data_IF_295189109215
#
_entry.id   IF_295189109215
#
_cell.length_a   1.000
_cell.length_b   1.000
_cell.length_c   1.000
_cell.angle_alpha   90.00
_cell.angle_beta   90.00
_cell.angle_gamma   90.00
#
_symmetry.space_group_name_H-M   'P 1'
#
loop_
_entity.id
_entity.type
_entity.pdbx_description
1 polymer ?
#
# COMPACT_ATOMS: atom_id res chain seq x y z
N UNK A 1 13.24 -20.39 -10.53
CA UNK A 1 13.25 -19.05 -11.52
C UNK A 1 13.42 -17.96 -10.22
N UNK A 2 14.61 -17.72 -9.97
CA UNK A 2 14.46 -16.51 -9.21
C UNK A 2 15.35 -15.14 -10.13
N UNK A 3 13.53 -14.66 -10.56
CA UNK A 3 14.07 -13.39 -11.77
C UNK A 3 14.03 -12.64 -11.01
N UNK A 4 15.16 -11.66 -10.15
CA UNK A 4 15.30 -10.53 -10.42
C UNK A 4 14.02 -9.42 -9.77
N UNK A 5 13.34 -9.10 -8.97
CA UNK A 5 12.55 -8.40 -8.65
C UNK A 5 12.90 -7.18 -7.24
N UNK A 6 13.78 -6.89 -7.79
CA UNK A 6 14.89 -5.65 -6.81
C UNK A 6 13.57 -4.56 -6.23
N UNK A 7 13.47 -4.20 -7.41
CA UNK A 7 12.21 -3.52 -7.18
C UNK A 7 11.14 -3.21 -6.02
N UNK A 8 10.57 -4.90 -5.91
CA UNK A 8 9.42 -5.14 -4.90
C UNK A 8 10.40 -4.83 -3.76
N UNK A 9 11.23 -5.87 -2.80
CA UNK A 9 12.36 -5.26 -1.72
C UNK A 9 12.45 -3.81 -1.37
N UNK A 10 12.94 -3.10 -2.99
CA UNK A 10 13.35 -1.95 -2.66
C UNK A 10 12.16 -1.14 -2.24
N UNK A 11 10.74 -1.25 -3.21
CA UNK A 11 9.64 -0.44 -2.97
C UNK A 11 9.25 -0.44 -1.39
N UNK A 12 9.10 -2.13 -0.57
CA UNK A 12 9.26 -2.28 0.77
C UNK A 12 9.91 -1.91 1.99
N UNK A 13 10.97 -1.29 1.19
CA UNK A 13 12.62 -0.99 2.17
C UNK A 13 11.90 0.74 1.95
N UNK A 14 11.87 1.24 1.25
CA UNK A 14 11.01 2.54 1.03
C UNK A 14 9.82 2.67 1.55
N UNK A 15 9.03 1.91 1.47
CA UNK A 15 7.75 1.95 2.33
C UNK A 15 7.77 2.36 4.21
N UNK A 16 8.92 1.05 4.31
CA UNK A 16 9.07 1.09 6.02
C UNK A 16 9.87 2.16 6.20
N UNK A 17 10.56 2.76 5.67
CA UNK A 17 11.41 3.90 5.79
C UNK A 17 10.10 5.78 5.75
N UNK A 18 9.49 5.66 4.96
CA UNK A 18 8.48 6.99 4.84
C UNK A 18 6.96 6.25 5.81
N UNK A 19 6.86 5.16 6.24
CA UNK A 19 5.47 4.85 6.37
C UNK A 19 5.05 5.22 7.90
N UNK A 20 6.32 5.93 8.69
CA UNK A 20 6.52 5.82 10.38
C UNK A 20 6.77 4.79 11.22
N UNK A 21 7.32 3.84 10.62
CA UNK A 21 8.05 2.95 11.31
C UNK A 21 9.23 3.08 11.64
N UNK A 22 10.26 3.61 11.00
CA UNK A 22 11.82 4.12 11.37
C UNK A 22 11.82 5.18 11.90
N UNK A 23 11.37 6.43 11.22
CA UNK A 23 11.33 7.30 11.31
C UNK A 23 9.88 8.33 11.77
N UNK A 24 9.67 9.43 12.54
CA UNK A 24 8.35 9.74 13.54
C UNK A 24 7.78 10.51 11.55
N UNK A 25 6.50 10.22 11.32
CA UNK A 25 6.19 11.35 10.30
C UNK A 25 5.93 12.69 11.21
N UNK A 26 6.04 13.08 12.04
CA UNK A 26 5.54 14.35 12.93
C UNK A 26 7.25 14.87 12.58
N UNK A 27 8.01 14.30 11.96
CA UNK A 27 9.47 15.21 12.41
C UNK A 27 9.66 15.65 10.61
N UNK A 28 8.96 15.15 9.66
CA UNK A 28 9.23 14.96 8.51
C UNK A 28 8.13 16.55 8.07
N UNK A 29 9.40 17.90 7.35
CA UNK A 29 8.37 18.74 6.66
C UNK A 29 8.49 18.65 4.90
N UNK A 30 7.52 19.20 4.78
CA UNK A 30 7.29 19.57 3.32
C UNK A 30 7.20 18.08 2.33
N UNK A 31 7.82 17.74 1.42
CA UNK A 31 7.07 16.88 0.36
C UNK A 31 7.56 15.43 1.02
N UNK A 32 7.94 14.81 1.78
CA UNK A 32 8.09 13.61 2.33
C UNK A 32 7.04 13.73 3.02
N UNK A 33 6.40 14.36 3.55
CA UNK A 33 5.40 14.28 4.96
C UNK A 33 3.72 14.02 3.50
N UNK A 34 4.04 14.37 2.19
CA UNK A 34 3.22 14.19 1.49
C UNK A 34 3.28 12.47 0.85
N UNK A 35 4.63 12.03 0.95
CA UNK A 35 4.36 10.47 0.08
C UNK A 35 4.26 9.67 1.21
N UNK A 36 4.83 10.03 2.46
CA UNK A 36 4.29 9.72 3.67
C UNK A 36 3.08 9.13 4.30
N UNK A 37 1.82 10.50 3.86
CA UNK A 37 0.49 10.27 4.07
C UNK A 37 -0.10 9.43 3.02
N UNK A 38 0.70 9.18 1.62
CA UNK A 38 -0.07 8.34 0.27
C UNK A 38 0.14 7.31 1.01
N UNK A 39 0.68 6.58 1.67
CA UNK A 39 1.29 5.28 1.79
C UNK A 39 0.13 4.43 3.18
N UNK A 40 -0.73 3.56 2.68
CA UNK A 40 -1.65 3.26 3.60
C UNK A 40 -1.20 2.57 4.96
N UNK A 41 0.02 2.09 4.90
CA UNK A 41 0.92 1.74 6.08
C UNK A 41 1.07 2.59 6.96
N UNK A 42 1.24 3.96 6.85
CA UNK A 42 0.68 5.16 7.71
C UNK A 42 -0.03 5.05 8.48
N UNK A 43 -1.54 4.89 7.93
CA UNK A 43 -2.68 5.11 8.88
C UNK A 43 -2.64 4.15 9.85
N UNK A 44 -2.43 2.68 9.25
CA UNK A 44 -2.30 1.62 9.87
C UNK A 44 -1.21 1.71 11.21
N UNK A 45 -0.08 2.24 11.07
CA UNK A 45 0.96 2.73 12.18
C UNK A 45 -0.22 3.54 13.29
N UNK A 46 -0.75 4.97 13.03
CA UNK A 46 -1.08 5.77 13.60
C UNK A 46 -2.19 4.91 14.37
N UNK A 47 -2.97 4.31 13.57
CA UNK A 47 -4.40 3.77 14.30
C UNK A 47 -3.64 2.85 15.21
N UNK A 48 -2.65 2.12 15.48
CA UNK A 48 -2.26 1.17 16.24
C UNK A 48 -0.93 2.04 16.90
N UNK A 49 -0.72 3.19 17.05
CA UNK A 49 -0.19 3.83 18.18
C UNK A 49 -1.52 4.52 19.29
N UNK A 50 -2.29 5.10 18.99
CA UNK A 50 -3.25 5.55 19.54
C UNK A 50 -4.11 4.82 20.09
N UNK A 51 -4.31 3.55 19.50
CA UNK A 51 -4.57 1.69 20.67
C UNK A 51 -3.91 1.54 21.40
N UNK A 52 -2.57 1.53 21.25
CA UNK A 52 -1.03 0.88 21.99
C UNK A 52 -0.70 2.14 23.19
N UNK A 53 -0.58 3.62 22.96
CA UNK A 53 -0.13 4.07 23.52
C UNK A 53 -0.79 5.65 24.06
N UNK A 54 -2.27 5.85 23.70
CA UNK A 54 -2.88 6.48 24.36
C UNK A 54 -4.26 5.70 25.43
N UNK A 55 -3.65 6.56 26.67
CA UNK A 55 -4.65 6.27 27.56
C UNK A 55 -6.24 6.16 27.77
N UNK A 56 -6.97 6.99 26.51
CA UNK A 56 -7.61 7.37 25.74
C UNK A 56 -7.72 6.71 24.55
N UNK A 57 -8.54 5.89 24.04
CA UNK A 57 -9.05 5.70 22.60
C UNK A 57 -9.90 6.55 22.11
N UNK A 58 -9.11 7.62 21.12
CA UNK A 58 -10.05 8.01 20.15
C UNK A 58 -10.42 7.49 19.04
N UNK A 59 -11.80 7.10 19.23
CA UNK A 59 -12.58 5.95 18.64
C UNK A 59 -12.78 7.28 16.93
N UNK A 60 -12.58 8.75 17.00
CA UNK A 60 -12.77 9.28 15.84
C UNK A 60 -11.62 8.43 14.62
N UNK A 61 -10.15 9.24 15.27
CA UNK A 61 -9.21 8.89 14.55
C UNK A 61 -8.85 6.89 14.05
N UNK A 62 -9.42 6.18 15.09
CA UNK A 62 -9.35 5.37 14.67
C UNK A 62 -10.46 4.25 13.37
N UNK A 63 -11.67 5.12 13.66
CA UNK A 63 -12.58 4.85 12.37
C UNK A 63 -12.13 5.66 10.76
N UNK A 64 -11.55 7.00 10.97
CA UNK A 64 -10.77 7.54 9.67
C UNK A 64 -9.68 6.79 9.41
N UNK A 65 -8.93 6.38 9.94
CA UNK A 65 -7.90 5.51 9.42
C UNK A 65 -8.10 4.45 9.24
N UNK A 66 -9.33 3.43 9.70
CA UNK A 66 -9.90 2.86 9.14
C UNK A 66 -10.47 2.45 7.72
N UNK A 67 -11.15 3.65 7.56
CA UNK A 67 -11.91 4.12 6.25
C UNK A 67 -10.88 4.38 5.49
N UNK A 68 -10.02 5.08 5.09
CA UNK A 68 -9.09 5.09 4.57
C UNK A 68 -8.30 3.78 4.26
N UNK A 69 -7.65 2.86 4.81
CA UNK A 69 -7.26 1.74 4.51
C UNK A 69 -8.20 0.91 3.84
N UNK A 70 -9.39 0.87 4.47
CA UNK A 70 -10.90 0.17 3.57
C UNK A 70 -10.74 0.93 2.02
N UNK A 71 -10.60 1.57 1.99
CA UNK A 71 -10.60 2.72 0.58
C UNK A 71 -9.19 2.24 -0.73
N UNK A 72 -8.36 2.36 0.39
CA UNK A 72 -7.67 1.77 -0.17
C UNK A 72 -6.97 0.53 -0.81
N UNK A 73 -7.61 -0.71 -0.08
CA UNK A 73 -8.27 -2.28 -0.34
C UNK A 73 -9.19 -2.03 -1.53
N UNK A 74 -10.03 -1.29 -1.43
CA UNK A 74 -10.67 -1.63 -2.69
C UNK A 74 -10.43 -0.82 -4.08
N UNK A 75 -9.53 -0.12 -3.92
CA UNK A 75 -8.83 0.45 -5.41
C UNK A 75 -7.73 -0.24 -5.69
N UNK A 76 -7.53 -0.65 -4.93
CA UNK A 76 -5.95 -2.15 -5.23
C UNK A 76 -7.12 -3.53 -5.63
N UNK A 77 -8.29 -3.68 -5.22
CA UNK A 77 -8.16 -4.91 -5.90
C UNK A 77 -9.13 -4.38 -7.08
N UNK A 78 -9.74 -3.50 -7.28
CA UNK A 78 -10.34 -3.05 -8.35
C UNK A 78 -9.15 -2.64 -10.05
N UNK A 79 -7.94 -2.23 -9.30
CA UNK A 79 -6.80 -2.14 -9.73
C UNK A 79 -6.20 -3.74 -10.50
N UNK A 80 -6.25 -4.65 -9.57
CA UNK A 80 -6.05 -6.26 -9.61
C UNK A 80 -6.52 -6.73 -10.50
N UNK A 81 -7.75 -6.54 -10.56
CA UNK A 81 -9.04 -6.85 -10.97
C UNK A 81 -9.14 -6.38 -12.71
N UNK A 82 -8.67 -5.46 -12.96
CA UNK A 82 -8.32 -4.90 -14.11
C UNK A 82 -6.88 -4.96 -15.10
N UNK A 83 -6.10 -5.05 -13.82
CA UNK A 83 -4.83 -5.78 -14.71
C UNK A 83 -4.60 -7.45 -15.11
N UNK A 84 -5.37 -7.72 -14.47
CA UNK A 84 -5.37 -9.51 -14.23
C UNK A 84 -6.48 -9.53 -15.73
N UNK A 85 -7.83 -9.28 -16.39
CA UNK A 85 -8.46 -9.28 -16.60
C UNK A 85 -7.93 -8.71 -18.27
N UNK A 86 -6.99 -7.82 -18.13
CA UNK A 86 -6.10 -7.39 -19.69
C UNK A 86 -4.74 -8.43 -19.65
N UNK A 87 -4.37 -8.90 -18.79
CA UNK A 87 -3.49 -9.95 -18.67
C UNK A 87 -3.75 -10.85 -19.71
N UNK A 88 -4.70 -11.42 -19.21
CA UNK A 88 -5.72 -13.01 -19.17
C UNK A 88 -6.01 -12.98 -20.82
N UNK A 89 -6.95 -11.74 -21.05
CA UNK A 89 -6.78 -11.20 -22.55
C UNK A 89 -5.97 -11.63 -23.39
N UNK A 90 -4.59 -10.54 -23.40
CA UNK A 90 -3.68 -10.35 -23.51
C UNK A 90 -2.59 -11.83 -23.97
N UNK A 91 -2.83 -12.49 -22.84
CA UNK A 91 -2.56 -13.75 -23.26
C UNK A 91 -3.16 -14.92 -23.79
N UNK A 92 -4.25 -14.98 -23.92
CA UNK A 92 -5.32 -15.39 -25.06
C UNK A 92 -5.10 -15.13 -26.70
N UNK A 93 -4.48 -13.58 -26.63
CA UNK A 93 -4.23 -13.27 -27.76
C UNK A 93 -3.49 -13.93 -28.68
N UNK A 94 -2.20 -13.93 -27.66
CA UNK A 94 -1.05 -14.24 -28.13
C UNK A 94 -0.37 -15.86 -27.90
N UNK A 95 -1.23 -16.97 -27.40
CA UNK A 95 -1.25 -18.22 -26.94
C UNK A 95 -1.96 -18.52 -28.10
N UNK A 96 -2.57 -18.24 -29.30
CA UNK A 96 -2.58 -18.69 -30.69
C UNK A 96 -1.40 -19.79 -30.91
N UNK A 97 -1.14 -20.82 -30.23
CA UNK A 97 0.14 -21.89 -30.99
C UNK A 97 -0.90 -22.11 -32.66
N UNK A 98 0.21 -21.87 -33.61
CA UNK A 98 -0.68 -22.59 -35.02
C UNK A 98 0.13 -23.85 -34.35
N UNK A 99 -0.92 -24.75 -33.93
CA UNK A 99 -0.55 -26.63 -33.94
C UNK A 99 -0.64 -26.30 -35.90
N UNK A 100 0.17 -26.32 -36.17
CA UNK A 100 0.68 -26.84 -38.00
C UNK A 100 1.34 -28.52 -37.53
#
# INVERSE_FOLDING_TARGET
YQKNSGFVPLLYQLTKTFSGIVFPIALLSGFPTVLAKSLPLTYGLEALHNVILSENIQWEIIQRNGLVLVGFIICIGVLSIIFVSKSIKHSKKHNKVDWY
#
